data_IF_146118048530
#
_entry.id   IF_146118048530
#
_cell.length_a   1.000
_cell.length_b   1.000
_cell.length_c   1.000
_cell.angle_alpha   90.00
_cell.angle_beta   90.00
_cell.angle_gamma   90.00
#
_symmetry.space_group_name_H-M   'P 1'
#
loop_
_entity.id
_entity.type
_entity.pdbx_description
1 polymer ?
#
# COMPACT_ATOMS: atom_id res chain seq x y z
N UNK A 1 -46.79 -16.74 -37.02
CA UNK A 1 -47.69 -15.97 -36.64
C UNK A 1 -47.68 -16.03 -35.05
N UNK A 2 -47.05 -15.79 -33.72
CA UNK A 2 -45.81 -14.90 -33.94
C UNK A 2 -44.88 -15.00 -32.81
N UNK A 3 -43.73 -15.22 -32.98
CA UNK A 3 -42.96 -14.48 -32.87
C UNK A 3 -42.98 -14.00 -31.56
N UNK A 4 -42.52 -14.10 -30.55
CA UNK A 4 -41.92 -13.78 -29.11
C UNK A 4 -40.89 -12.68 -29.26
N UNK A 5 -40.95 -11.37 -29.31
CA UNK A 5 -40.04 -10.67 -29.34
C UNK A 5 -39.36 -10.17 -28.14
N UNK A 6 -37.84 -10.71 -27.86
CA UNK A 6 -37.27 -10.36 -27.29
C UNK A 6 -37.17 -8.70 -26.25
N UNK A 7 -37.03 -8.46 -25.36
CA UNK A 7 -36.74 -7.51 -24.50
C UNK A 7 -35.33 -7.47 -24.27
N UNK A 8 -34.63 -6.02 -24.94
CA UNK A 8 -33.41 -5.93 -24.13
C UNK A 8 -32.50 -5.63 -23.71
N UNK A 9 -31.56 -6.28 -23.30
CA UNK A 9 -30.95 -6.42 -21.74
C UNK A 9 -30.34 -4.80 -21.95
N UNK A 10 -30.67 -3.84 -21.04
CA UNK A 10 -30.09 -2.85 -21.48
C UNK A 10 -29.14 -3.18 -20.24
N UNK A 11 -27.97 -3.03 -20.43
CA UNK A 11 -26.54 -2.93 -20.14
C UNK A 11 -26.32 -1.16 -19.64
N UNK A 12 -26.53 -1.05 -18.35
CA UNK A 12 -25.92 0.01 -18.00
C UNK A 12 -24.11 0.02 -17.71
N UNK A 13 -24.08 0.89 -18.77
CA UNK A 13 -22.46 1.31 -19.24
C UNK A 13 -22.23 2.86 -18.02
N UNK A 14 -22.10 2.51 -16.83
CA UNK A 14 -21.36 3.00 -16.22
C UNK A 14 -20.46 3.98 -16.93
N UNK A 15 -20.17 5.48 -16.81
CA UNK A 15 -19.30 5.92 -17.50
C UNK A 15 -17.84 5.56 -17.00
N UNK A 16 -16.95 4.96 -17.76
CA UNK A 16 -15.37 4.77 -17.41
C UNK A 16 -14.95 5.94 -17.20
N UNK A 17 -14.54 5.89 -15.62
CA UNK A 17 -13.39 7.47 -15.58
C UNK A 17 -12.10 7.49 -16.33
N UNK A 18 -12.22 8.48 -17.29
CA UNK A 18 -11.40 8.52 -18.20
C UNK A 18 -9.86 8.05 -17.52
N UNK A 19 -9.15 7.58 -18.22
CA UNK A 19 -7.51 7.26 -17.76
C UNK A 19 -7.03 8.10 -17.35
N UNK A 20 -6.31 8.48 -16.48
CA UNK A 20 -5.45 9.97 -16.40
C UNK A 20 -4.13 10.07 -17.09
N UNK A 21 -3.87 8.82 -17.52
CA UNK A 21 -2.85 8.44 -18.54
C UNK A 21 -2.43 8.75 -20.40
N UNK A 22 -4.27 9.19 -20.18
CA UNK A 22 -4.65 9.40 -21.59
C UNK A 22 -4.78 10.77 -22.43
N UNK A 23 -4.71 11.69 -21.60
CA UNK A 23 -4.52 13.17 -22.20
C UNK A 23 -3.63 14.04 -21.93
N UNK A 24 -3.36 14.35 -23.30
CA UNK A 24 -1.49 14.85 -23.33
C UNK A 24 -1.62 16.27 -23.52
N UNK A 25 -3.10 17.23 -23.11
CA UNK A 25 -3.09 18.64 -23.21
C UNK A 25 -3.60 19.31 -21.58
N UNK A 26 -3.68 18.10 -20.97
CA UNK A 26 -3.69 18.53 -19.27
C UNK A 26 -2.26 18.53 -18.41
N UNK A 27 -1.58 20.09 -18.31
CA UNK A 27 -0.38 20.24 -17.59
C UNK A 27 -0.76 19.31 -16.07
N UNK A 28 0.01 18.02 -16.46
CA UNK A 28 -0.15 16.73 -15.50
C UNK A 28 -0.48 16.48 -13.95
N UNK A 29 -1.42 17.08 -13.78
CA UNK A 29 -2.43 17.36 -12.69
C UNK A 29 -1.81 16.46 -11.16
N UNK A 30 -1.23 16.88 -9.83
CA UNK A 30 -0.29 15.94 -9.38
C UNK A 30 -1.59 16.19 -8.05
N UNK A 31 -1.87 14.41 -7.67
CA UNK A 31 -3.05 14.61 -6.60
C UNK A 31 -2.49 15.32 -5.37
N UNK A 32 -3.02 15.43 -4.39
CA UNK A 32 -2.66 16.13 -3.44
C UNK A 32 -3.27 15.63 -2.08
N UNK A 33 -2.71 14.50 -1.06
CA UNK A 33 -2.56 13.59 -0.35
C UNK A 33 -3.59 14.48 1.07
N UNK A 34 -4.34 15.41 1.40
CA UNK A 34 -4.92 16.29 2.08
C UNK A 34 -5.82 15.81 3.00
N UNK A 35 -5.55 15.93 4.10
CA UNK A 35 -6.04 15.57 5.29
C UNK A 35 -7.03 16.49 5.43
N UNK A 36 -8.87 16.39 6.04
CA UNK A 36 -9.71 17.66 5.88
C UNK A 36 -9.63 18.70 6.82
N UNK A 37 -8.88 18.62 8.08
CA UNK A 37 -8.22 19.20 8.87
C UNK A 37 -7.82 20.36 7.67
N UNK A 38 -6.50 20.25 7.36
CA UNK A 38 -5.86 20.88 6.30
C UNK A 38 -6.58 21.39 4.92
N UNK A 39 -7.88 21.24 4.62
CA UNK A 39 -8.66 21.60 3.47
C UNK A 39 -8.72 22.89 2.54
N UNK A 40 -8.25 23.90 3.82
CA UNK A 40 -8.26 25.28 3.82
C UNK A 40 -7.09 25.48 2.78
N UNK A 41 -5.66 24.82 3.32
CA UNK A 41 -4.26 25.11 2.72
C UNK A 41 -3.84 25.16 1.29
N UNK A 42 -4.97 24.32 0.52
CA UNK A 42 -3.93 24.15 -1.00
C UNK A 42 -4.18 25.11 -1.97
N UNK A 43 -5.77 25.59 -1.49
CA UNK A 43 -6.10 26.81 -2.51
C UNK A 43 -5.57 27.66 -2.49
N UNK A 44 -5.10 28.72 -1.43
CA UNK A 44 -4.08 29.96 -1.36
C UNK A 44 -3.16 29.55 -1.85
N UNK A 45 -1.85 28.37 -1.86
CA UNK A 45 -0.56 28.24 -2.70
C UNK A 45 -1.12 27.67 -4.31
N UNK A 46 -2.20 27.72 -4.63
CA UNK A 46 -2.45 27.54 -6.26
C UNK A 46 -3.15 25.76 -6.52
N UNK A 47 -3.53 25.04 -5.12
CA UNK A 47 -3.91 23.86 -5.61
C UNK A 47 -5.94 24.03 -5.68
N UNK A 48 -6.30 22.99 -6.97
CA UNK A 48 -6.90 23.01 -7.32
C UNK A 48 -7.54 21.70 -6.71
N UNK A 49 -9.34 21.90 -6.51
CA UNK A 49 -10.48 21.09 -5.57
C UNK A 49 -10.94 20.55 -6.85
N UNK A 50 -11.42 19.27 -6.90
CA UNK A 50 -12.16 18.62 -8.26
C UNK A 50 -12.91 17.87 -6.88
N UNK A 51 -14.66 18.35 -7.16
CA UNK A 51 -15.59 17.52 -6.43
C UNK A 51 -16.10 16.36 -6.67
N UNK A 52 -15.75 16.11 -8.55
CA UNK A 52 -16.45 14.69 -8.70
C UNK A 52 -14.85 13.43 -7.95
N UNK A 53 -13.72 14.19 -7.77
CA UNK A 53 -12.95 12.84 -7.20
C UNK A 53 -13.00 13.30 -5.99
N UNK A 54 -13.54 14.26 -5.62
CA UNK A 54 -12.87 14.89 -3.72
C UNK A 54 -12.01 14.75 -3.64
N UNK A 55 -11.17 15.32 -4.28
CA UNK A 55 -9.53 15.15 -4.43
C UNK A 55 -9.09 16.67 -4.39
N UNK A 56 -7.50 17.12 -3.88
CA UNK A 56 -6.89 18.25 -4.19
C UNK A 56 -5.77 18.01 -5.42
N UNK A 57 -5.47 19.03 -6.24
CA UNK A 57 -4.78 18.38 -7.31
C UNK A 57 -3.62 19.57 -7.41
N UNK A 58 -2.67 19.90 -7.85
CA UNK A 58 -1.73 20.83 -8.15
C UNK A 58 -1.19 20.56 -9.73
N UNK A 59 -0.62 21.64 -10.52
CA UNK A 59 0.48 21.21 -11.65
C UNK A 59 1.65 21.43 -11.39
N UNK A 60 2.60 20.56 -11.78
CA UNK A 60 3.53 20.59 -11.81
C UNK A 60 4.43 21.75 -11.36
N UNK A 61 4.46 22.80 -12.03
CA UNK A 61 4.94 24.37 -12.05
C UNK A 61 4.69 25.11 -10.62
N UNK A 62 3.39 25.06 -10.39
CA UNK A 62 2.97 25.44 -8.65
C UNK A 62 3.11 24.51 -7.87
N UNK A 63 3.48 23.31 -8.48
CA UNK A 63 4.34 22.45 -6.58
C UNK A 63 5.41 22.51 -6.46
N UNK A 64 6.00 22.89 -7.51
CA UNK A 64 7.70 23.53 -7.51
C UNK A 64 7.75 24.96 -6.84
N UNK A 65 7.09 26.00 -7.55
CA UNK A 65 6.82 27.02 -7.24
C UNK A 65 6.54 27.26 -5.35
N UNK A 66 5.75 26.28 -4.72
CA UNK A 66 5.18 26.67 -3.51
C UNK A 66 5.14 25.42 -2.64
N UNK A 67 6.06 24.59 -3.12
CA UNK A 67 6.58 23.23 -2.67
C UNK A 67 6.71 23.23 -0.83
N UNK A 68 7.07 23.94 -0.17
CA UNK A 68 7.01 23.95 1.46
C UNK A 68 5.34 24.03 1.68
N UNK A 69 4.54 24.59 0.87
CA UNK A 69 3.31 24.42 1.48
C UNK A 69 2.44 23.43 1.12
N UNK A 70 3.03 22.63 -0.09
CA UNK A 70 2.45 21.12 -0.66
C UNK A 70 3.11 20.09 0.39
N UNK A 71 4.10 20.11 0.54
CA UNK A 71 5.11 19.02 1.07
C UNK A 71 4.87 18.63 1.56
N UNK A 72 3.73 18.41 2.69
CA UNK A 72 2.84 17.83 3.56
C UNK A 72 1.86 16.53 3.06
N UNK A 73 1.41 16.89 1.57
CA UNK A 73 -0.01 16.18 0.88
C UNK A 73 0.53 15.67 0.03
N UNK A 74 1.99 16.26 -0.32
CA UNK A 74 2.34 15.39 -1.91
C UNK A 74 2.61 14.17 -1.98
N UNK A 75 2.26 12.84 -2.80
CA UNK A 75 2.65 12.20 -2.27
C UNK A 75 4.25 11.85 -3.01
N UNK A 76 5.08 10.73 -2.64
CA UNK A 76 6.13 10.63 -2.43
C UNK A 76 6.83 10.73 -4.14
N UNK A 77 6.46 9.97 -5.13
CA UNK A 77 6.67 9.84 -6.42
C UNK A 77 6.84 11.45 -7.01
N UNK A 78 5.83 12.33 -6.20
CA UNK A 78 5.54 13.96 -6.63
C UNK A 78 6.82 14.34 -6.26
N UNK A 79 6.98 14.10 -5.55
CA UNK A 79 8.54 14.80 -4.30
C UNK A 79 9.85 15.39 -5.13
N UNK A 80 9.95 16.63 -5.70
CA UNK A 80 10.72 17.34 -5.65
C UNK A 80 11.92 16.99 -4.88
N UNK A 81 12.13 16.67 -3.37
CA UNK A 81 13.02 16.58 -2.63
C UNK A 81 13.29 15.10 -2.38
N UNK A 82 13.29 14.12 -3.72
CA UNK A 82 12.91 12.66 -3.39
C UNK A 82 13.50 12.19 -4.46
N UNK A 83 14.21 10.94 -4.73
CA UNK A 83 14.67 10.24 -5.73
C UNK A 83 14.36 8.67 -5.67
N UNK A 84 14.01 8.56 -6.79
CA UNK A 84 13.33 6.90 -6.86
C UNK A 84 14.36 6.37 -6.42
N UNK A 85 13.70 4.87 -6.00
CA UNK A 85 12.69 4.28 -5.82
C UNK A 85 12.03 4.47 -4.55
N UNK A 86 10.73 5.02 -4.69
CA UNK A 86 9.45 5.56 -4.07
C UNK A 86 8.89 4.55 -3.64
N UNK A 87 9.03 3.19 -4.03
CA UNK A 87 8.51 2.13 -3.20
C UNK A 87 9.27 1.33 -3.86
N UNK A 88 9.23 -0.26 -2.68
CA UNK A 88 9.77 -1.25 -3.25
C UNK A 88 9.32 -2.79 -3.13
N UNK A 89 9.00 -4.14 -3.31
CA UNK A 89 8.62 -4.97 -2.55
C UNK A 89 8.71 -4.76 -0.83
N UNK A 90 8.97 -5.48 -0.02
CA UNK A 90 8.70 -5.59 1.20
C UNK A 90 8.46 -6.26 2.19
N UNK A 91 8.45 -7.87 1.98
CA UNK A 91 8.08 -8.74 2.55
C UNK A 91 8.47 -9.54 4.04
N UNK A 92 7.59 -9.39 4.55
CA UNK A 92 7.36 -9.73 5.89
C UNK A 92 8.03 -10.69 5.97
N UNK A 93 9.31 -11.19 6.83
CA UNK A 93 9.75 -12.41 7.33
C UNK A 93 8.79 -13.61 7.52
N UNK A 94 9.20 -15.08 7.48
CA UNK A 94 8.37 -15.95 7.95
C UNK A 94 8.11 -15.90 9.71
N UNK A 95 9.12 -15.65 10.56
CA UNK A 95 9.13 -15.76 11.64
C UNK A 95 8.20 -14.68 12.21
N UNK A 96 7.78 -13.41 11.60
CA UNK A 96 6.58 -12.77 11.70
C UNK A 96 5.05 -12.67 10.93
N UNK A 97 4.98 -13.42 9.89
CA UNK A 97 3.95 -13.55 9.49
C UNK A 97 2.78 -13.93 10.31
N UNK A 98 1.77 -13.19 9.88
CA UNK A 98 0.14 -13.40 10.75
C UNK A 98 0.94 -12.07 12.31
N UNK A 99 1.94 -11.54 12.69
CA UNK A 99 2.27 -10.99 13.76
C UNK A 99 1.91 -9.12 13.50
N UNK A 100 0.92 -8.94 13.27
CA UNK A 100 0.29 -7.74 13.05
C UNK A 100 -0.39 -7.36 13.70
N UNK A 101 -1.06 -5.57 14.38
CA UNK A 101 -1.46 -4.85 15.13
C UNK A 101 -3.18 -5.22 14.93
N UNK A 102 -3.63 -5.82 14.02
CA UNK A 102 -4.86 -6.62 13.48
C UNK A 102 -4.91 -7.60 14.81
N UNK A 103 -3.95 -8.53 14.71
CA UNK A 103 -3.66 -10.01 15.44
C UNK A 103 -3.63 -9.25 16.82
N UNK A 104 -2.39 -8.37 17.52
CA UNK A 104 -1.92 -7.82 18.40
C UNK A 104 -3.52 -6.80 18.98
N UNK A 105 -4.14 -6.37 18.53
CA UNK A 105 -5.10 -5.08 19.16
C UNK A 105 -6.44 -5.83 19.29
N UNK A 106 -7.04 -5.47 19.87
CA UNK A 106 -8.68 -5.41 20.03
C UNK A 106 -9.23 -4.87 18.70
N UNK A 107 -9.95 -5.34 17.99
CA UNK A 107 -10.94 -4.80 17.30
C UNK A 107 -10.94 -3.08 17.13
N UNK A 108 -11.57 -2.75 17.98
CA UNK A 108 -11.94 -0.62 17.80
C UNK A 108 -10.37 -0.52 18.51
N UNK A 109 -9.25 -0.92 19.29
CA UNK A 109 -8.37 -0.09 19.22
C UNK A 109 -7.72 -0.03 17.49
N UNK A 110 -7.56 -1.40 16.61
CA UNK A 110 -7.57 -1.35 15.60
C UNK A 110 -7.72 -0.42 14.74
N UNK A 111 -9.13 -0.36 14.66
CA UNK A 111 -10.00 0.70 14.16
C UNK A 111 -9.37 2.42 14.85
N UNK A 112 -9.51 2.56 15.13
CA UNK A 112 -8.89 3.64 15.61
C UNK A 112 -7.28 4.01 14.97
N UNK A 113 -6.36 3.10 15.02
CA UNK A 113 -5.11 3.46 14.75
C UNK A 113 -5.36 3.23 12.58
N UNK A 114 -6.21 2.45 12.62
CA UNK A 114 -5.63 2.22 11.03
C UNK A 114 -6.60 3.47 10.26
N UNK A 115 -7.71 4.02 11.01
CA UNK A 115 -8.29 4.84 10.75
C UNK A 115 -8.15 6.65 10.91
N UNK A 116 -7.22 6.50 12.11
CA UNK A 116 -6.50 7.66 11.99
C UNK A 116 -5.36 7.46 10.82
N UNK A 117 -4.81 6.34 10.20
CA UNK A 117 -3.94 6.82 8.81
C UNK A 117 -4.66 7.16 7.54
N UNK A 118 -5.57 6.81 7.69
CA UNK A 118 -6.58 7.11 6.53
C UNK A 118 -6.96 8.22 6.64
N UNK A 119 -7.37 8.74 7.75
CA UNK A 119 -7.69 10.65 7.71
C UNK A 119 -6.58 11.43 7.76
N UNK A 120 -5.02 11.07 7.88
CA UNK A 120 -3.79 12.12 8.08
C UNK A 120 -3.35 11.80 6.85
N UNK A 121 -4.24 11.06 6.01
CA UNK A 121 -3.54 11.23 4.08
C UNK A 121 -4.48 11.78 3.35
N UNK A 122 -5.85 11.92 4.19
CA UNK A 122 -6.87 12.30 3.16
C UNK A 122 -7.66 11.51 2.31
N UNK A 123 -7.53 9.77 2.95
CA UNK A 123 -7.77 8.69 2.26
C UNK A 123 -7.21 8.69 1.02
N UNK A 124 -5.87 9.14 0.67
CA UNK A 124 -5.06 8.78 -0.45
C UNK A 124 -3.64 8.26 -0.12
N UNK A 125 -3.10 7.50 -1.32
CA UNK A 125 -2.09 6.58 -0.82
C UNK A 125 -0.68 7.88 -0.76
N UNK A 126 -0.13 7.72 -0.04
CA UNK A 126 1.27 8.30 1.19
C UNK A 126 2.42 8.17 -0.16
N UNK A 127 2.66 7.47 -1.25
CA UNK A 127 3.36 6.83 -2.38
C UNK A 127 2.86 7.73 -3.74
N UNK A 128 1.71 7.04 -3.84
CA UNK A 128 0.79 7.40 -5.53
C UNK A 128 0.32 8.30 -5.67
N UNK A 129 -0.44 9.21 -4.51
CA UNK A 129 -1.64 9.31 -4.62
C UNK A 129 -2.72 9.24 -5.10
N UNK A 130 -3.02 7.95 -5.77
CA UNK A 130 -3.73 6.81 -6.23
C UNK A 130 -4.98 6.49 -4.74
N UNK A 131 -6.24 5.39 -5.78
CA UNK A 131 -7.12 5.77 -4.48
C UNK A 131 -7.48 4.07 -5.44
N UNK A 132 -7.78 3.05 -4.33
CA UNK A 132 -8.71 1.76 -4.56
C UNK A 132 -10.10 1.93 -4.83
N UNK A 133 -10.49 0.97 -5.71
CA UNK A 133 -12.01 1.32 -6.38
C UNK A 133 -13.23 0.55 -5.14
N UNK A 134 -12.58 -0.38 -4.33
CA UNK A 134 -13.53 -0.81 -3.12
C UNK A 134 -13.31 -0.07 -2.00
N UNK A 135 -12.25 0.07 -1.76
CA UNK A 135 -11.75 0.87 -0.61
C UNK A 135 -10.67 2.07 -1.06
N UNK A 136 -10.74 3.15 -0.47
CA UNK A 136 -9.82 4.16 -0.83
C UNK A 136 -7.88 3.71 -0.65
N UNK A 137 -7.43 3.20 0.21
CA UNK A 137 -6.39 2.73 0.93
C UNK A 137 -6.52 1.53 1.80
N UNK A 138 -5.75 0.79 2.15
CA UNK A 138 -4.89 0.05 3.26
C UNK A 138 -4.40 0.65 4.28
N UNK A 139 -4.16 0.63 5.27
CA UNK A 139 -3.34 0.13 6.39
C UNK A 139 -2.01 -0.58 6.28
N UNK A 140 -1.40 0.30 5.87
CA UNK A 140 0.37 -0.27 5.62
C UNK A 140 0.90 -0.59 7.05
N UNK A 141 1.54 -1.18 7.80
CA UNK A 141 2.58 -1.51 8.88
C UNK A 141 3.88 -1.30 8.40
N UNK A 142 4.39 0.20 8.33
CA UNK A 142 5.98 0.18 8.05
C UNK A 142 6.71 0.04 9.22
N UNK A 143 7.60 -1.14 9.12
CA UNK A 143 8.79 -1.92 9.96
C UNK A 143 10.28 -1.13 9.87
N UNK A 144 10.48 -1.05 10.23
CA UNK A 144 12.04 -1.33 10.85
C UNK A 144 12.61 -2.59 11.26
N UNK A 145 14.22 -2.69 10.72
CA UNK A 145 14.62 -4.49 11.45
C UNK A 145 16.42 -4.23 11.71
N UNK A 146 16.62 -4.77 12.54
CA UNK A 146 17.90 -5.07 13.06
C UNK A 146 18.38 -5.90 13.59
N UNK A 147 19.07 -6.43 12.35
CA UNK A 147 19.89 -7.78 11.87
C UNK A 147 20.72 -8.08 13.54
N UNK A 148 20.98 -7.45 13.86
CA UNK A 148 22.19 -7.24 15.20
C UNK A 148 21.53 -7.89 16.70
N UNK A 149 20.14 -7.24 16.75
CA UNK A 149 19.19 -7.70 17.78
C UNK A 149 18.33 -8.45 17.66
N UNK A 150 18.07 -8.77 16.03
CA UNK A 150 16.84 -9.82 16.13
C UNK A 150 15.59 -9.59 15.98
N UNK A 151 15.70 -7.46 15.84
CA UNK A 151 14.32 -6.83 16.71
C UNK A 151 13.42 -5.93 14.87
N UNK A 152 12.13 -6.52 14.96
CA UNK A 152 11.93 -5.75 13.94
C UNK A 152 10.42 -4.63 14.45
N UNK A 153 10.48 -3.89 14.46
CA UNK A 153 9.84 -2.54 14.93
C UNK A 153 9.02 -1.59 13.88
N UNK A 154 7.59 -1.58 14.49
CA UNK A 154 6.77 -0.92 14.13
C UNK A 154 7.12 0.75 14.27
N UNK A 155 7.60 1.52 12.94
CA UNK A 155 8.10 2.47 13.14
C UNK A 155 6.61 3.77 12.82
N UNK A 156 5.60 2.94 11.84
CA UNK A 156 4.16 3.89 11.93
C UNK A 156 3.15 2.93 10.98
N UNK A 157 2.35 3.35 10.89
CA UNK A 157 0.85 2.91 9.79
C UNK A 157 0.79 4.38 9.09
N UNK A 158 0.97 3.16 7.82
CA UNK A 158 0.91 4.35 6.54
C UNK A 158 -0.40 3.92 5.60
N UNK A 159 -0.89 4.96 4.74
CA UNK A 159 -1.84 4.86 3.69
C UNK A 159 -1.81 4.32 2.48
N UNK A 160 -1.64 3.45 1.83
CA UNK A 160 -1.40 2.91 0.36
C UNK A 160 -2.63 2.75 -0.44
N UNK A 161 -2.98 2.89 -1.35
CA UNK A 161 -3.83 1.88 -1.64
C UNK A 161 -3.68 0.74 -2.68
N UNK A 162 -4.49 -0.20 -3.04
CA UNK A 162 -4.24 -1.54 -2.87
C UNK A 162 -3.29 -1.69 -3.59
N UNK A 163 -2.82 -1.14 -5.07
CA UNK A 163 -1.24 -1.45 -5.76
C UNK A 163 -0.24 -1.43 -4.90
N UNK A 164 -0.33 -0.20 -4.69
CA UNK A 164 1.04 0.08 -3.55
C UNK A 164 1.26 -1.08 -2.44
N UNK A 165 0.27 -1.63 -1.82
CA UNK A 165 -0.01 -2.22 -0.65
C UNK A 165 0.49 -3.62 -1.35
N UNK A 166 0.44 -3.92 -2.54
CA UNK A 166 0.69 -5.46 -3.00
C UNK A 166 1.84 -5.23 -3.37
N UNK A 167 2.53 -4.44 -3.69
CA UNK A 167 3.77 -4.18 -4.21
C UNK A 167 4.31 -5.05 -2.74
N UNK A 168 4.47 -3.74 -1.57
CA UNK A 168 4.69 -4.66 -0.21
C UNK A 168 4.75 -5.65 -0.13
N UNK A 169 3.86 -6.79 -0.65
CA UNK A 169 3.41 -7.45 0.29
C UNK A 169 3.23 -8.67 -1.14
N UNK A 170 4.59 -8.47 -2.19
CA UNK A 170 5.21 -9.02 -3.34
C UNK A 170 5.08 -10.32 -3.00
N UNK A 171 5.16 -11.35 -1.86
CA UNK A 171 4.89 -12.91 -1.71
C UNK A 171 3.29 -13.01 -1.48
N UNK A 172 2.41 -12.48 -1.34
CA UNK A 172 0.86 -12.48 -1.63
C UNK A 172 0.36 -12.27 -2.90
N UNK A 173 0.97 -10.97 -3.95
CA UNK A 173 0.89 -10.69 -5.36
C UNK A 173 1.08 -11.59 -5.80
N UNK A 174 2.07 -12.60 -5.80
CA UNK A 174 2.38 -14.09 -6.14
C UNK A 174 1.77 -14.84 -6.01
N UNK A 175 1.48 -15.17 -4.93
CA UNK A 175 -0.11 -16.38 -4.72
C UNK A 175 -1.18 -15.82 -5.34
N UNK A 176 -1.35 -14.60 -5.35
CA UNK A 176 -3.02 -14.52 -5.75
C UNK A 176 -2.72 -14.12 -7.43
N UNK A 177 -1.40 -14.27 -8.30
CA UNK A 177 -1.29 -14.41 -9.64
C UNK A 177 -1.48 -13.01 -10.20
N UNK A 178 -1.35 -12.22 -9.27
CA UNK A 178 -1.45 -10.44 -9.97
C UNK A 178 -0.10 -9.54 -10.26
N UNK A 179 1.10 -10.27 -10.40
CA UNK A 179 2.51 -10.21 -10.43
C UNK A 179 2.40 -9.36 -11.74
N UNK A 180 2.19 -9.56 -13.16
CA UNK A 180 2.32 -8.41 -14.08
C UNK A 180 1.56 -7.68 -14.36
N UNK A 181 0.37 -7.59 -13.09
CA UNK A 181 -0.48 -6.11 -13.02
C UNK A 181 0.66 -5.20 -12.04
N UNK A 182 1.32 -6.00 -10.93
CA UNK A 182 1.75 -5.56 -9.68
C UNK A 182 3.43 -4.97 -10.27
N UNK A 183 3.78 -5.71 -11.23
CA UNK A 183 5.23 -5.04 -11.93
C UNK A 183 4.84 -3.73 -12.54
N UNK A 184 3.74 -3.74 -13.31
CA UNK A 184 3.82 -2.26 -14.38
C UNK A 184 3.36 -1.09 -13.26
N UNK A 185 2.84 -1.25 -12.27
CA UNK A 185 2.39 -0.50 -11.09
C UNK A 185 3.55 -0.26 -10.22
N UNK A 186 4.48 -1.13 -10.55
CA UNK A 186 6.03 -0.61 -9.13
C UNK A 186 6.89 0.32 -10.42
N UNK A 187 6.97 -0.14 -11.64
CA UNK A 187 7.28 0.45 -12.97
C UNK A 187 7.19 1.96 -12.79
N UNK A 188 5.86 2.16 -12.90
CA UNK A 188 4.82 3.51 -13.19
C UNK A 188 5.66 4.22 -11.91
N UNK A 189 5.05 3.80 -10.42
CA UNK A 189 5.50 4.78 -9.15
C UNK A 189 6.80 5.09 -9.33
N UNK A 190 7.65 4.09 -9.74
CA UNK A 190 9.17 4.25 -9.48
C UNK A 190 9.82 4.77 -10.60
N UNK A 191 8.66 5.01 -12.09
CA UNK A 191 9.32 5.69 -12.72
C UNK A 191 10.80 5.08 -13.69
N UNK A 192 10.90 3.31 -13.55
CA UNK A 192 12.03 3.01 -13.56
C UNK A 192 11.31 1.81 -15.30
N UNK A 193 12.60 1.45 -15.87
CA UNK A 193 12.34 0.62 -17.42
C UNK A 193 12.40 -0.66 -16.45
N UNK A 194 11.71 -1.62 -17.73
CA UNK A 194 11.40 -3.38 -17.25
C UNK A 194 12.72 -4.09 -16.29
N UNK A 195 13.81 -3.81 -17.08
CA UNK A 195 15.03 -4.00 -16.48
C UNK A 195 15.71 -3.31 -15.01
N UNK A 196 15.60 -2.52 -14.63
CA UNK A 196 15.48 -1.61 -12.94
C UNK A 196 14.31 -1.88 -12.31
N UNK A 197 12.78 -2.48 -12.40
CA UNK A 197 11.68 -2.96 -12.17
C UNK A 197 11.80 -4.00 -11.79
N UNK A 198 12.55 -5.57 -12.26
CA UNK A 198 13.25 -6.54 -12.36
C UNK A 198 14.05 -6.52 -11.20
N UNK A 199 14.62 -5.72 -11.58
CA UNK A 199 16.07 -5.84 -10.03
C UNK A 199 15.79 -5.30 -9.18
N UNK A 200 14.23 -4.32 -9.04
CA UNK A 200 13.96 -3.28 -7.11
C UNK A 200 13.32 -5.06 -6.57
N UNK A 201 12.38 -5.64 -7.74
CA UNK A 201 11.69 -7.03 -7.23
C UNK A 201 13.18 -7.83 -6.45
N UNK A 202 14.22 -8.41 -7.52
CA UNK A 202 15.17 -9.25 -6.84
C UNK A 202 15.89 -8.85 -5.40
N UNK A 203 15.92 -7.37 -5.98
CA UNK A 203 16.60 -6.87 -4.67
C UNK A 203 15.38 -6.91 -2.95
N UNK A 204 14.44 -6.86 -3.45
CA UNK A 204 13.46 -7.01 -2.27
C UNK A 204 13.37 -8.87 -2.00
N UNK A 205 13.18 -9.71 -2.88
CA UNK A 205 13.42 -11.07 -2.95
C UNK A 205 14.88 -11.90 -1.69
N UNK A 206 15.84 -10.85 -2.18
CA UNK A 206 16.73 -10.99 -1.73
C UNK A 206 16.96 -11.06 -0.14
N UNK A 207 16.40 -9.08 0.10
CA UNK A 207 16.01 -8.98 1.15
C UNK A 207 15.63 -9.65 2.28
N UNK A 208 14.33 -10.14 1.47
CA UNK A 208 13.56 -11.14 2.48
C UNK A 208 13.88 -12.59 2.23
N UNK A 209 14.66 -12.97 1.99
CA UNK A 209 15.45 -14.34 1.83
C UNK A 209 16.60 -13.88 3.27
N UNK A 210 16.95 -12.73 2.98
CA UNK A 210 18.37 -12.75 3.96
C UNK A 210 17.62 -12.41 5.74
N UNK A 211 16.48 -12.25 5.72
CA UNK A 211 15.79 -11.92 7.25
C UNK A 211 15.28 -12.80 7.05
N UNK A 212 14.37 -14.18 6.63
CA UNK A 212 14.01 -15.33 6.49
C UNK A 212 15.06 -16.47 7.72
N UNK A 213 16.73 -15.62 7.47
CA UNK A 213 17.57 -16.78 7.88
C UNK A 213 17.86 -16.48 9.37
N UNK A 214 16.81 -15.93 10.44
CA UNK A 214 16.81 -15.71 11.64
C UNK A 214 15.12 -15.52 12.06
N UNK A 215 14.90 -15.46 13.71
CA UNK A 215 13.89 -15.24 13.95
C UNK A 215 13.67 -13.91 14.77
N UNK A 216 12.66 -13.57 14.37
CA UNK A 216 12.53 -11.90 14.88
C UNK A 216 11.79 -11.90 16.44
N UNK A 217 11.86 -11.06 16.86
CA UNK A 217 11.28 -10.69 18.02
C UNK A 217 10.31 -8.88 17.94
N UNK A 218 9.42 -8.91 17.71
CA UNK A 218 8.46 -7.58 17.12
C UNK A 218 8.07 -7.02 18.04
N UNK A 219 8.00 -5.31 17.96
CA UNK A 219 7.98 -4.63 18.99
C UNK A 219 7.01 -3.70 18.73
N UNK A 220 6.03 -3.72 19.42
CA UNK A 220 5.00 -2.77 18.72
C UNK A 220 4.87 -1.38 19.59
N UNK A 221 5.73 -0.88 20.04
CA UNK A 221 6.31 -0.09 21.13
C UNK A 221 5.79 1.26 20.82
N UNK A 222 5.14 1.73 19.46
CA UNK A 222 5.27 2.81 18.64
C UNK A 222 3.70 3.28 18.92
N UNK A 223 3.01 1.87 19.29
CA UNK A 223 1.18 1.86 19.20
C UNK A 223 1.09 1.94 20.56
N UNK A 224 1.83 1.84 21.65
CA UNK A 224 1.71 2.42 22.65
C UNK A 224 1.84 3.60 23.30
N UNK A 225 3.10 4.03 22.67
CA UNK A 225 3.70 5.55 22.44
C UNK A 225 2.64 6.54 22.00
N UNK A 226 2.18 6.22 20.89
CA UNK A 226 1.03 7.12 20.31
C UNK A 226 0.03 7.03 20.34
N UNK A 227 -0.55 5.64 20.69
CA UNK A 227 -2.17 5.70 20.76
C UNK A 227 -2.48 4.94 22.45
N UNK A 228 -1.65 5.07 23.34
CA UNK A 228 -1.98 4.20 24.69
C UNK A 228 -2.09 2.63 24.82
N UNK A 229 -2.33 2.25 23.60
CA UNK A 229 -2.57 1.06 23.25
C UNK A 229 -1.40 0.22 23.68
N UNK A 230 -2.02 -1.02 24.56
CA UNK A 230 -1.15 -1.73 25.22
C UNK A 230 -1.37 -3.54 23.94
N UNK A 231 -0.59 -3.83 23.64
CA UNK A 231 -1.24 -5.21 23.16
C UNK A 231 -1.48 -6.59 23.84
N UNK A 232 -2.45 -7.15 24.24
CA UNK A 232 -2.98 -7.95 24.75
C UNK A 232 -1.97 -9.64 24.84
N UNK A 233 -2.09 -10.23 26.01
CA UNK A 233 -1.42 -11.92 25.67
C UNK A 233 -2.28 -12.15 25.17
N UNK A 234 -3.72 -12.42 25.06
CA UNK A 234 -5.00 -13.14 23.86
C UNK A 234 -4.73 -12.73 22.62
N UNK A 235 -3.93 -10.87 22.14
CA UNK A 235 -3.78 -10.93 21.01
C UNK A 235 -2.32 -11.53 20.74
N UNK A 236 -1.17 -11.64 21.77
CA UNK A 236 -0.02 -12.42 21.15
C UNK A 236 -0.69 -14.10 20.84
N UNK A 237 -1.52 -14.55 21.62
CA UNK A 237 -1.66 -15.86 20.82
C UNK A 237 -2.03 -15.78 19.66
N UNK A 238 -3.19 -15.08 19.41
CA UNK A 238 -3.91 -15.14 18.27
C UNK A 238 -2.68 -14.23 16.52
N UNK A 239 -1.74 -14.07 17.69
CA UNK A 239 -0.18 -13.68 16.33
C UNK A 239 -0.22 -15.05 16.06
N UNK A 240 0.83 -15.53 17.17
CA UNK A 240 1.61 -17.04 17.04
C UNK A 240 0.41 -18.29 16.38
N UNK A 241 -1.38 -18.46 16.81
CA UNK A 241 -2.26 -18.84 15.49
C UNK A 241 -2.30 -18.50 14.27
N UNK A 242 -1.94 -17.32 13.87
CA UNK A 242 -1.78 -16.86 12.52
C UNK A 242 -0.51 -17.54 12.30
N UNK A 243 0.60 -17.11 12.69
CA UNK A 243 1.99 -17.13 12.02
C UNK A 243 1.94 -18.99 11.70
N UNK A 244 1.50 -19.74 12.84
CA UNK A 244 1.76 -21.06 12.84
C UNK A 244 0.78 -21.46 11.37
N UNK A 245 -0.34 -21.15 10.89
CA UNK A 245 -0.96 -21.52 10.05
C UNK A 245 -0.86 -21.23 8.40
N UNK A 246 0.08 -19.52 8.70
CA UNK A 246 0.74 -19.31 7.36
C UNK A 246 2.15 -20.35 6.81
N UNK A 247 2.93 -20.39 8.42
CA UNK A 247 3.50 -21.49 8.07
C UNK A 247 3.21 -22.58 7.43
N UNK A 248 2.48 -23.23 7.57
CA UNK A 248 2.16 -24.62 7.30
C UNK A 248 1.59 -24.49 6.06
N UNK A 249 0.56 -23.83 5.55
CA UNK A 249 0.32 -23.13 4.27
C UNK A 249 1.51 -22.98 3.45
N UNK A 250 2.61 -22.24 3.85
CA UNK A 250 4.03 -22.22 2.78
C UNK A 250 4.43 -23.72 3.35
N UNK A 251 4.26 -24.41 3.82
CA UNK A 251 4.73 -25.71 3.84
C UNK A 251 4.44 -26.80 2.79
N UNK A 252 3.05 -26.87 2.90
CA UNK A 252 2.24 -27.95 1.89
C UNK A 252 2.21 -27.20 0.77
N UNK A 253 2.41 -26.01 0.50
CA UNK A 253 2.63 -25.11 -1.12
C UNK A 253 3.99 -26.20 -1.42
N UNK A 254 4.63 -25.76 -1.36
CA UNK A 254 6.05 -26.18 -1.25
C UNK A 254 6.49 -27.93 -1.26
N UNK A 255 5.65 -28.83 -0.44
CA UNK A 255 5.47 -30.21 -0.94
C UNK A 255 4.73 -30.18 -2.08
N UNK A 256 3.51 -29.64 -2.11
CA UNK A 256 2.75 -29.88 -3.68
C UNK A 256 3.17 -29.70 -4.67
N UNK A 257 4.82 -28.28 -4.67
CA UNK A 257 5.55 -28.15 -5.68
C UNK A 257 6.86 -29.21 -5.97
N UNK A 258 7.19 -29.69 -4.58
CA UNK A 258 8.01 -31.21 -5.08
C UNK A 258 7.45 -32.13 -5.25
N UNK A 259 6.49 -32.55 -4.99
CA UNK A 259 5.57 -33.84 -5.79
C UNK A 259 5.71 -33.61 -7.20
N UNK A 260 4.96 -32.38 -7.67
CA UNK A 260 4.29 -31.90 -9.28
C UNK A 260 5.80 -32.00 -9.94
N UNK A 261 6.66 -31.42 -9.28
CA UNK A 261 7.88 -31.53 -10.06
C UNK A 261 8.85 -33.01 -10.22
N UNK A 262 8.53 -34.15 -9.41
CA UNK A 262 8.58 -35.35 -9.70
C UNK A 262 8.17 -36.13 -10.59
N UNK A 263 7.05 -35.77 -10.75
CA UNK A 263 5.86 -36.83 -12.43
C UNK A 263 6.53 -36.32 -13.72
#
# INVERSE_FOLDING_TARGET
MDIDEGRPDTASSAPTRPDPRTNPSSRQLIPLCVPYEARKVPGPAGGVWDPGQKQWFVTRERLVENFEAFRPFTPRMYRPDRQAPFIRPFMIPSSSWGKNLRAVLNRPEWDVVRKAAYRRSGYCCVVCGGRGPTYPVDADEAWSYDMGTGTQTLATVASLCPDCHSIRHWGKTQLDGREKEITRHLAFVNGTSPHETARLIDEGISTWHRRNAMKWTVDYSWVTRKYGFVPSSEGFVRARQENQKFRDMAREAAETVFRVNRM
#
